data_IF_663243962836
#
_entry.id   IF_663243962836
#
_cell.length_a   1.000
_cell.length_b   1.000
_cell.length_c   1.000
_cell.angle_alpha   90.00
_cell.angle_beta   90.00
_cell.angle_gamma   90.00
#
_symmetry.space_group_name_H-M   'P 1'
#
loop_
_entity.id
_entity.type
_entity.pdbx_description
1 polymer ?
#
# COMPACT_ATOMS: atom_id res chain seq x y z
N UNK A 1 15.81 0.04 32.06
CA UNK A 1 16.42 0.34 30.42
C UNK A 1 15.79 -1.19 30.06
N UNK A 2 14.71 -1.06 29.09
CA UNK A 2 14.18 -2.77 28.38
C UNK A 2 13.23 -2.15 27.44
N UNK A 3 14.03 -2.70 26.06
CA UNK A 3 13.31 -3.30 24.76
C UNK A 3 14.77 -3.28 24.17
N UNK A 4 15.70 -4.20 24.46
CA UNK A 4 16.14 -5.23 22.99
C UNK A 4 14.86 -6.10 22.43
N UNK A 5 14.23 -5.91 21.80
CA UNK A 5 13.40 -6.28 20.57
C UNK A 5 14.29 -7.01 19.45
N UNK A 6 14.76 -7.82 19.34
CA UNK A 6 15.11 -8.37 18.21
C UNK A 6 14.26 -8.97 17.71
N UNK A 7 13.65 -8.71 16.27
CA UNK A 7 13.03 -9.32 15.36
C UNK A 7 14.23 -9.10 14.12
N UNK A 8 14.98 -10.25 13.45
CA UNK A 8 15.31 -10.11 12.75
C UNK A 8 14.23 -10.24 10.95
N UNK A 9 14.27 -9.45 11.06
CA UNK A 9 13.79 -8.56 9.22
C UNK A 9 13.25 -10.27 8.90
N UNK A 10 12.18 -10.66 8.11
CA UNK A 10 12.10 -11.98 8.04
C UNK A 10 12.16 -12.06 6.41
N UNK A 11 12.72 -13.31 5.72
CA UNK A 11 13.34 -12.86 4.31
C UNK A 11 11.66 -12.76 3.38
N UNK A 12 10.63 -12.89 4.04
CA UNK A 12 9.40 -12.60 3.29
C UNK A 12 8.38 -11.64 3.67
N UNK A 13 8.78 -10.46 3.23
CA UNK A 13 7.56 -9.24 3.24
C UNK A 13 6.60 -9.69 2.47
N UNK A 14 5.55 -9.49 3.45
CA UNK A 14 4.33 -9.90 3.21
C UNK A 14 3.47 -9.21 2.52
N UNK A 15 3.20 -9.30 1.26
CA UNK A 15 1.92 -8.65 0.40
C UNK A 15 1.30 -8.14 0.55
N UNK A 16 0.47 -7.04 0.45
CA UNK A 16 -0.64 -6.54 0.71
C UNK A 16 -1.82 -7.11 -0.66
N UNK A 17 -2.87 -8.11 0.02
CA UNK A 17 -3.61 -8.02 -1.09
C UNK A 17 -5.07 -6.95 -1.62
N UNK A 18 -5.55 -7.16 -3.04
CA UNK A 18 -6.35 -5.47 -2.86
C UNK A 18 -7.62 -5.72 -1.92
N UNK A 19 -7.76 -6.92 -1.48
CA UNK A 19 -8.58 -6.49 -0.44
C UNK A 19 -7.90 -5.91 1.26
N UNK A 20 -6.88 -6.62 1.50
CA UNK A 20 -6.25 -6.40 2.43
C UNK A 20 -6.26 -4.63 2.35
N UNK A 21 -5.78 -4.25 0.91
CA UNK A 21 -5.57 -2.67 0.91
C UNK A 21 -7.81 -1.66 0.76
N UNK A 22 -7.96 -2.80 0.42
CA UNK A 22 -9.99 -1.88 0.37
C UNK A 22 -10.17 -1.87 1.93
N UNK A 23 -9.83 -3.10 2.98
CA UNK A 23 -10.27 -2.95 4.47
C UNK A 23 -9.09 -1.51 4.73
N UNK A 24 -7.64 -1.87 4.51
CA UNK A 24 -6.89 -0.63 5.25
C UNK A 24 -7.58 0.63 4.97
N UNK A 25 -7.58 0.87 3.37
CA UNK A 25 -8.01 2.07 3.30
C UNK A 25 -9.49 2.79 3.36
N UNK A 26 -9.99 1.82 3.84
CA UNK A 26 -11.86 1.63 4.01
C UNK A 26 -12.32 2.41 2.57
N UNK A 27 -11.69 1.65 1.51
CA UNK A 27 -11.92 2.48 0.20
C UNK A 27 -12.52 0.83 -1.06
N UNK A 28 -13.76 1.23 -1.48
CA UNK A 28 -13.77 -0.40 -2.00
C UNK A 28 -12.94 -0.87 -3.21
N UNK A 29 -12.97 -1.94 -3.19
CA UNK A 29 -12.14 -3.06 -4.39
C UNK A 29 -11.66 -2.06 -5.13
N UNK A 30 -13.41 -1.74 -5.94
CA UNK A 30 -13.26 -1.52 -7.40
C UNK A 30 -12.50 0.28 -7.53
N UNK A 31 -12.14 0.92 -6.69
CA UNK A 31 -11.56 2.45 -6.25
C UNK A 31 -9.93 1.79 -6.11
N UNK A 32 -9.95 0.84 -5.80
CA UNK A 32 -8.32 0.19 -6.07
C UNK A 32 -7.50 -0.41 -7.71
N UNK A 33 -8.82 -0.71 -8.58
CA UNK A 33 -8.89 -1.03 -9.03
C UNK A 33 -8.39 -0.51 -10.20
N UNK A 34 -9.54 0.97 -10.22
CA UNK A 34 -9.70 2.61 -10.64
C UNK A 34 -8.50 2.88 -10.97
N UNK A 35 -7.55 3.22 -9.61
CA UNK A 35 -6.52 3.61 -9.23
C UNK A 35 -5.36 3.18 -10.61
N UNK A 36 -5.42 1.73 -10.44
CA UNK A 36 -4.32 1.12 -11.34
C UNK A 36 -4.50 1.20 -12.96
N UNK A 37 -5.48 1.61 -13.24
CA UNK A 37 -6.08 1.70 -14.55
C UNK A 37 -5.62 3.45 -15.12
N UNK A 38 -5.86 4.33 -13.86
CA UNK A 38 -5.75 5.78 -13.90
C UNK A 38 -4.00 5.90 -13.68
N UNK A 39 -3.51 4.98 -13.22
CA UNK A 39 -1.96 5.07 -12.49
C UNK A 39 -2.19 5.89 -11.19
N UNK A 40 -2.70 7.07 -10.72
CA UNK A 40 -3.00 7.48 -9.10
C UNK A 40 -3.00 6.07 -7.90
N UNK A 41 -2.34 5.50 -7.39
CA UNK A 41 -2.53 5.01 -6.54
C UNK A 41 -1.17 4.45 -6.06
N UNK A 42 -1.04 3.44 -5.34
CA UNK A 42 0.21 2.45 -4.48
C UNK A 42 0.74 1.55 -5.32
N UNK A 43 1.57 1.69 -5.73
CA UNK A 43 2.54 0.69 -6.76
C UNK A 43 2.15 -0.66 -6.44
N UNK A 44 1.69 -0.94 -7.90
CA UNK A 44 0.93 -2.60 -7.83
C UNK A 44 2.10 -3.60 -8.21
N UNK A 45 2.32 -4.76 -7.78
CA UNK A 45 3.06 -5.98 -8.69
C UNK A 45 1.98 -6.94 -9.02
N UNK A 46 2.00 -7.38 -10.15
CA UNK A 46 0.91 -8.07 -10.94
C UNK A 46 1.41 -9.20 -10.77
N UNK A 47 0.85 -10.10 -10.33
CA UNK A 47 0.99 -11.70 -9.97
C UNK A 47 -0.23 -12.40 -11.24
N UNK A 48 -0.06 -12.65 -12.43
CA UNK A 48 -0.99 -13.08 -12.94
C UNK A 48 -2.29 -12.15 -13.07
N UNK A 49 -3.62 -12.68 -12.40
CA UNK A 49 -4.40 -12.14 -12.79
C UNK A 49 -5.17 -11.03 -11.39
N UNK A 50 -3.79 -11.33 -10.47
CA UNK A 50 -4.04 -11.01 -8.89
C UNK A 50 -3.10 -9.18 -9.00
N UNK A 51 -3.70 -8.55 -8.44
CA UNK A 51 -2.32 -7.17 -7.80
C UNK A 51 -2.37 -7.42 -6.25
N UNK A 52 -1.14 -7.00 -6.26
CA UNK A 52 -0.08 -7.28 -4.84
C UNK A 52 0.16 -6.25 -4.42
N UNK A 53 0.65 -5.92 -3.21
CA UNK A 53 1.63 -4.23 -3.07
C UNK A 53 2.34 -4.62 -2.08
N UNK A 54 3.26 -4.11 -1.85
CA UNK A 54 4.53 -3.55 -0.52
C UNK A 54 3.95 -3.00 0.48
N UNK A 55 4.14 -2.94 1.51
CA UNK A 55 3.81 -1.95 2.46
C UNK A 55 4.35 -1.33 2.53
N UNK A 56 5.31 -1.10 2.03
CA UNK A 56 6.60 0.04 1.56
C UNK A 56 5.83 0.98 0.65
N UNK A 57 5.58 0.37 -0.11
CA UNK A 57 5.12 1.25 -1.80
C UNK A 57 3.32 1.65 -0.94
N UNK A 58 2.71 1.05 -0.24
CA UNK A 58 1.51 1.49 0.08
C UNK A 58 1.89 2.84 0.83
N UNK A 59 2.52 2.51 2.11
CA UNK A 59 3.14 4.08 2.68
C UNK A 59 3.87 5.08 1.92
N UNK A 60 4.47 5.01 1.15
CA UNK A 60 5.27 5.91 0.11
C UNK A 60 4.35 6.90 -0.14
N UNK A 61 2.85 6.21 -1.02
CA UNK A 61 1.96 6.38 -1.71
C UNK A 61 0.96 7.35 -0.82
N UNK A 62 0.79 6.66 0.37
CA UNK A 62 0.14 7.65 1.20
C UNK A 62 0.92 9.08 1.74
N UNK A 63 2.34 9.02 1.96
CA UNK A 63 2.82 10.33 2.03
C UNK A 63 2.59 11.35 0.87
N UNK A 64 2.72 10.77 -0.09
CA UNK A 64 2.98 11.34 -1.29
C UNK A 64 1.36 12.08 -1.35
N UNK A 65 0.32 11.69 -0.96
CA UNK A 65 -0.89 11.87 -1.16
C UNK A 65 -1.00 12.77 -0.17
N UNK A 66 -0.33 12.66 1.59
CA UNK A 66 -0.83 13.88 2.03
C UNK A 66 0.01 15.14 1.63
N UNK A 67 0.81 15.05 0.88
CA UNK A 67 1.66 16.37 0.23
C UNK A 67 1.27 17.34 -0.38
N UNK A 68 0.68 15.99 -1.93
CA UNK A 68 -0.82 16.33 -2.72
C UNK A 68 -1.67 17.23 -1.87
N UNK A 69 -2.07 17.11 -1.04
CA UNK A 69 -3.57 17.38 -0.70
C UNK A 69 -2.94 18.81 -0.06
N UNK A 70 -1.67 18.91 0.22
CA UNK A 70 -1.35 20.44 1.03
C UNK A 70 -1.13 21.32 0.33
N UNK A 71 -1.05 20.76 -1.05
CA UNK A 71 -0.82 21.84 -2.25
C UNK A 71 -2.26 21.98 -2.42
N UNK A 72 -3.34 21.76 -2.36
CA UNK A 72 -4.65 22.29 -2.85
C UNK A 72 -5.54 22.73 -2.02
N UNK A 73 -5.50 23.36 -0.93
CA UNK A 73 -5.54 24.27 -0.20
C UNK A 73 -5.34 25.61 -0.33
#
# INVERSE_FOLDING_TARGET
>A
MSREQSSRNSTTERLITVEELSELLRVPVRTIYRWQQVRTGPKAIRVGRYLRFRPTAVTEWLVEQESFQASQF
#
